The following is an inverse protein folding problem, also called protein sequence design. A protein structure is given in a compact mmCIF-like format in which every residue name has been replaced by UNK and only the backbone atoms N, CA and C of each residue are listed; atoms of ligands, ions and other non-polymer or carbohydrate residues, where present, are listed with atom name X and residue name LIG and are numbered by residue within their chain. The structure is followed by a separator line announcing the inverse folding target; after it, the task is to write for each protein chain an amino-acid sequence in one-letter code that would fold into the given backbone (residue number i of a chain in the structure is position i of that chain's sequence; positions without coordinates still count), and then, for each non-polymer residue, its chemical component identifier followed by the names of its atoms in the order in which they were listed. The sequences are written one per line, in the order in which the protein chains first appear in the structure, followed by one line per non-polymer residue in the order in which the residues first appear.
data_IF_881807168871
#
_entry.id   IF_881807168871
#
_cell.length_a   1.000
_cell.length_b   1.000
_cell.length_c   1.000
_cell.angle_alpha   90.00
_cell.angle_beta   90.00
_cell.angle_gamma   90.00
#
_symmetry.space_group_name_H-M   'P 1'
#
loop_
_entity.id
_entity.type
_entity.pdbx_description
1 polymer ?
#
# COMPACT_ATOMS: atom_id res chain seq x y z
N UNK A 1 -36.08 -52.90 3.06
CA UNK A 1 -36.46 -51.84 2.35
C UNK A 1 -36.34 -50.48 3.35
N UNK A 2 -36.68 -50.30 4.28
CA UNK A 2 -36.84 -49.31 5.40
C UNK A 2 -35.29 -48.33 6.08
N UNK A 3 -34.66 -49.44 5.58
CA UNK A 3 -33.23 -48.95 6.24
C UNK A 3 -32.62 -47.89 5.02
N UNK A 4 -32.49 -48.60 4.08
CA UNK A 4 -32.07 -47.70 2.78
C UNK A 4 -33.21 -46.26 2.89
N UNK A 5 -34.67 -46.13 2.93
CA UNK A 5 -35.31 -44.63 2.56
C UNK A 5 -34.51 -43.96 3.75
N UNK A 6 -34.18 -44.67 5.32
CA UNK A 6 -33.47 -43.75 6.42
C UNK A 6 -32.42 -43.37 6.17
N UNK A 7 -31.90 -44.18 5.62
CA UNK A 7 -30.06 -44.01 4.89
C UNK A 7 -29.81 -42.94 4.15
N UNK A 8 -30.79 -42.89 3.20
CA UNK A 8 -30.68 -41.78 1.40
C UNK A 8 -31.53 -40.27 2.11
N UNK A 9 -32.08 -40.27 3.16
CA UNK A 9 -33.05 -39.20 3.93
C UNK A 9 -31.75 -38.68 4.82
N UNK A 10 -31.19 -39.49 5.66
CA UNK A 10 -30.23 -38.66 5.94
C UNK A 10 -28.74 -37.99 5.59
N UNK A 11 -28.91 -38.85 4.79
CA UNK A 11 -27.37 -38.55 4.07
C UNK A 11 -28.01 -37.10 3.12
N UNK A 12 -29.29 -36.85 2.32
CA UNK A 12 -29.84 -35.88 2.23
C UNK A 12 -29.86 -34.72 2.75
N UNK A 13 -30.29 -35.00 4.13
CA UNK A 13 -30.52 -34.07 5.05
C UNK A 13 -28.76 -33.35 5.57
N UNK A 14 -28.17 -34.32 5.72
CA UNK A 14 -26.30 -34.10 5.66
C UNK A 14 -25.77 -33.20 4.87
N UNK A 15 -26.08 -33.65 3.87
CA UNK A 15 -25.73 -33.08 2.60
C UNK A 15 -26.07 -31.19 2.26
N UNK A 16 -27.41 -31.28 2.89
CA UNK A 16 -28.04 -29.87 2.40
C UNK A 16 -27.60 -28.91 3.77
N UNK A 17 -27.55 -30.03 5.29
CA UNK A 17 -27.04 -28.96 5.82
C UNK A 17 -25.38 -28.32 5.96
N UNK A 18 -24.76 -29.16 5.26
CA UNK A 18 -23.18 -29.32 5.13
C UNK A 18 -23.32 -28.11 3.85
N UNK A 19 -23.82 -28.36 2.78
CA UNK A 19 -23.65 -27.12 1.80
C UNK A 19 -24.21 -25.52 2.16
N UNK A 20 -25.42 -26.01 3.43
CA UNK A 20 -25.52 -24.12 3.53
C UNK A 20 -24.79 -23.98 4.19
N UNK A 21 -23.81 -24.31 5.56
CA UNK A 21 -22.69 -24.16 6.12
C UNK A 21 -21.60 -23.87 5.32
N UNK A 22 -21.45 -24.44 4.03
CA UNK A 22 -19.95 -24.07 3.58
C UNK A 22 -20.35 -22.65 2.92
N UNK A 23 -21.65 -22.42 1.94
CA UNK A 23 -22.35 -21.62 1.65
C UNK A 23 -22.02 -20.07 2.42
N UNK A 24 -22.27 -20.10 3.72
CA UNK A 24 -22.61 -19.58 4.81
C UNK A 24 -21.33 -19.20 5.05
N UNK A 25 -20.26 -19.97 5.46
CA UNK A 25 -19.03 -19.85 6.48
C UNK A 25 -18.20 -19.25 4.67
N UNK A 26 -18.42 -19.90 4.02
CA UNK A 26 -17.68 -19.47 2.63
C UNK A 26 -17.79 -18.24 2.25
N UNK A 27 -19.04 -17.67 2.17
CA UNK A 27 -19.34 -16.63 1.48
C UNK A 27 -18.81 -15.36 2.43
N UNK A 28 -19.32 -15.50 4.00
CA UNK A 28 -18.71 -14.58 4.98
C UNK A 28 -17.24 -14.48 4.80
N UNK A 29 -16.59 -15.53 4.38
CA UNK A 29 -14.94 -15.16 4.71
C UNK A 29 -15.00 -14.37 3.36
N UNK A 30 -15.50 -14.78 2.09
CA UNK A 30 -14.81 -13.89 1.10
C UNK A 30 -15.55 -12.48 0.96
N UNK A 31 -16.56 -12.27 1.60
CA UNK A 31 -17.19 -10.97 1.74
C UNK A 31 -16.30 -10.10 2.51
N UNK A 32 -15.69 -11.20 3.92
CA UNK A 32 -15.09 -10.21 5.11
C UNK A 32 -12.97 -9.95 4.12
N UNK A 33 -13.23 -10.94 3.63
CA UNK A 33 -11.79 -10.72 1.97
C UNK A 33 -11.85 -9.31 1.40
N UNK A 34 -13.00 -9.42 0.56
CA UNK A 34 -13.52 -8.47 -0.55
C UNK A 34 -13.36 -6.99 0.62
N UNK A 35 -14.45 -6.63 1.76
CA UNK A 35 -13.89 -5.68 2.81
C UNK A 35 -12.41 -5.38 2.72
N UNK A 36 -12.01 -6.31 3.36
CA UNK A 36 -10.17 -6.19 3.57
C UNK A 36 -9.62 -5.56 2.68
N UNK A 37 -9.84 -6.03 1.38
CA UNK A 37 -9.24 -5.33 0.89
C UNK A 37 -9.41 -4.31 -0.37
N UNK A 38 -10.54 -3.84 0.07
CA UNK A 38 -10.96 -2.47 -0.16
C UNK A 38 -10.83 -1.08 1.23
N UNK A 39 -10.12 -1.80 1.76
CA UNK A 39 -9.39 -0.70 2.90
C UNK A 39 -8.02 -0.89 2.93
N UNK A 40 -8.00 0.06 1.64
CA UNK A 40 -6.70 0.29 1.05
C UNK A 40 -6.69 1.80 0.53
N UNK A 41 -5.81 2.96 1.06
CA UNK A 41 -6.67 4.77 0.65
C UNK A 41 -7.43 4.89 1.14
N UNK A 42 -7.59 5.42 2.09
CA UNK A 42 -8.30 6.29 3.33
C UNK A 42 -7.29 7.96 2.92
N UNK A 43 -7.71 8.41 1.53
CA UNK A 43 -6.16 9.72 1.72
C UNK A 43 -5.89 10.02 3.05
N UNK A 44 -4.39 10.37 3.10
CA UNK A 44 -3.81 10.71 4.32
C UNK A 44 -4.34 11.97 4.87
N UNK A 45 -5.22 12.15 5.78
CA UNK A 45 -5.63 13.78 6.42
C UNK A 45 -4.39 14.32 6.77
N UNK A 46 -3.51 14.57 5.86
CA UNK A 46 -2.26 15.60 6.84
C UNK A 46 -2.75 16.80 7.53
N UNK A 47 -2.21 16.47 9.14
CA UNK A 47 -3.02 17.10 10.39
C UNK A 47 -2.12 18.45 10.47
N UNK A 48 -2.13 20.00 10.58
CA UNK A 48 -0.94 20.59 10.53
C UNK A 48 -0.67 20.69 12.51
N UNK A 49 0.51 21.06 12.46
CA UNK A 49 1.77 21.06 11.61
C UNK A 49 2.52 19.61 11.36
N UNK A 50 2.56 19.23 9.96
CA UNK A 50 3.35 17.92 9.79
C UNK A 50 4.91 18.25 9.32
N UNK A 51 5.57 17.29 9.46
CA UNK A 51 7.15 16.36 9.24
C UNK A 51 6.45 15.72 7.99
N UNK A 52 7.54 15.74 6.51
CA UNK A 52 7.60 15.32 5.27
C UNK A 52 8.95 14.35 5.69
N UNK A 53 8.41 13.17 6.36
CA UNK A 53 9.93 12.21 6.53
C UNK A 53 9.96 11.34 4.95
N UNK A 54 11.03 11.22 4.60
CA UNK A 54 12.13 10.47 3.63
C UNK A 54 12.86 9.96 4.26
N UNK A 55 12.02 8.64 3.70
CA UNK A 55 13.58 6.91 4.64
C UNK A 55 14.16 6.62 3.34
N UNK A 56 15.40 6.75 3.67
CA UNK A 56 16.20 6.51 2.39
C UNK A 56 16.30 4.95 2.87
N UNK A 57 15.71 3.87 3.56
CA UNK A 57 15.51 2.77 4.10
C UNK A 57 14.83 1.84 2.63
N UNK A 58 14.21 2.67 1.72
CA UNK A 58 13.06 2.19 0.90
C UNK A 58 13.48 1.67 -0.42
N UNK A 59 13.34 0.96 -1.26
CA UNK A 59 13.83 0.44 -2.43
C UNK A 59 13.40 1.72 -3.55
N UNK A 60 14.13 2.50 -4.36
CA UNK A 60 13.52 3.18 -4.99
C UNK A 60 13.49 2.73 -6.84
N UNK A 61 12.64 1.98 -7.48
CA UNK A 61 12.49 2.02 -8.83
C UNK A 61 12.41 2.91 -9.57
N UNK A 62 12.74 3.03 -10.87
CA UNK A 62 11.85 3.87 -11.96
C UNK A 62 10.61 3.43 -12.58
N UNK A 63 10.55 2.58 -12.95
CA UNK A 63 8.96 1.84 -13.24
C UNK A 63 8.29 1.78 -12.09
N UNK A 64 6.27 1.92 -11.64
CA UNK A 64 6.00 1.57 -11.05
C UNK A 64 5.69 0.31 -10.48
N UNK A 65 6.28 -0.37 -9.41
CA UNK A 65 5.54 -1.66 -9.55
C UNK A 65 4.15 -2.03 -9.73
N UNK A 66 4.42 -2.58 -11.14
CA UNK A 66 3.07 -3.24 -11.61
C UNK A 66 2.63 -4.24 -11.47
N UNK A 67 1.85 -4.13 -10.23
CA UNK A 67 1.49 -5.36 -9.59
C UNK A 67 0.19 -5.88 -10.43
N UNK A 68 0.99 -6.97 -10.94
CA UNK A 68 0.22 -8.09 -11.41
C UNK A 68 -0.76 -9.01 -10.47
N UNK A 69 -1.65 -9.32 -10.88
CA UNK A 69 -2.80 -10.09 -9.59
C UNK A 69 -1.25 -10.98 -9.14
N UNK A 70 -0.44 -11.16 -9.21
CA UNK A 70 0.43 -12.56 -8.84
C UNK A 70 1.12 -11.86 -7.87
N UNK A 71 1.99 -10.79 -8.22
CA UNK A 71 2.44 -10.11 -7.28
C UNK A 71 1.66 -9.64 -6.03
N UNK A 72 0.71 -8.73 -6.79
CA UNK A 72 -0.53 -8.05 -5.68
C UNK A 72 -0.58 -9.05 -4.20
N UNK A 73 -0.71 -10.43 -4.50
CA UNK A 73 -1.39 -11.85 -3.86
C UNK A 73 -0.22 -11.97 -2.77
N UNK A 74 0.87 -12.12 -3.77
CA UNK A 74 1.99 -12.54 -2.64
C UNK A 74 2.72 -11.22 -2.13
N UNK A 75 2.14 -10.14 -2.00
CA UNK A 75 2.73 -8.98 -0.98
C UNK A 75 1.68 -8.99 0.04
N UNK A 76 0.69 -9.29 -0.08
CA UNK A 76 -0.36 -9.70 0.75
C UNK A 76 -0.26 -10.75 1.84
N UNK A 77 0.32 -11.81 1.01
CA UNK A 77 1.39 -12.75 2.17
C UNK A 77 2.48 -12.71 2.47
N UNK A 78 3.48 -11.87 2.08
CA UNK A 78 4.82 -11.67 2.29
C UNK A 78 4.47 -10.67 3.82
N UNK A 79 4.25 -9.44 3.55
CA UNK A 79 4.25 -8.67 4.35
C UNK A 79 4.71 -7.11 3.25
N UNK A 80 4.44 -6.06 3.00
CA UNK A 80 4.80 -4.72 2.54
C UNK A 80 6.80 -5.26 2.17
N UNK A 81 6.84 -4.97 1.08
CA UNK A 81 8.05 -4.79 0.42
C UNK A 81 8.15 -3.40 -0.23
N UNK A 82 7.49 -2.05 0.78
CA UNK A 82 8.13 -1.31 0.99
C UNK A 82 8.68 -0.17 -0.07
N UNK A 83 8.56 -0.71 -2.01
CA UNK A 83 9.15 -0.42 -2.79
C UNK A 83 8.41 1.00 -3.54
N UNK A 84 8.61 2.09 -3.59
CA UNK A 84 8.67 3.24 -3.94
C UNK A 84 8.82 3.66 -5.56
N UNK A 85 7.76 4.03 -6.13
CA UNK A 85 8.22 4.72 -7.46
C UNK A 85 8.78 5.71 -7.55
N UNK A 86 9.98 6.43 -8.77
CA UNK A 86 10.64 7.90 -8.61
C UNK A 86 9.76 8.80 -8.94
N UNK A 87 8.90 8.60 -9.64
CA UNK A 87 8.11 9.20 -10.21
C UNK A 87 7.00 9.63 -9.14
N UNK A 88 6.52 8.52 -7.95
CA UNK A 88 6.05 9.22 -6.90
C UNK A 88 6.73 9.97 -6.07
N UNK A 89 7.97 10.05 -5.49
CA UNK A 89 9.03 10.75 -5.04
C UNK A 89 8.86 12.12 -5.20
N UNK A 90 8.96 12.32 -6.59
CA UNK A 90 8.83 13.34 -7.55
C UNK A 90 7.91 14.58 -7.27
N UNK A 91 6.75 13.81 -7.39
CA UNK A 91 5.18 14.39 -7.36
C UNK A 91 5.16 14.76 -5.89
N UNK A 92 5.71 13.73 -4.89
CA UNK A 92 4.72 13.96 -3.78
C UNK A 92 5.94 14.73 -3.07
N UNK A 93 7.28 15.94 -3.22
CA UNK A 93 8.02 16.36 -3.09
C UNK A 93 7.52 17.83 -3.80
N UNK A 94 6.86 17.62 -5.16
CA UNK A 94 6.50 19.06 -5.89
C UNK A 94 5.36 19.37 -4.67
N UNK A 95 4.15 18.63 -4.72
CA UNK A 95 3.15 18.78 -3.51
C UNK A 95 3.48 19.63 -2.53
N UNK A 96 4.80 18.77 -1.89
CA UNK A 96 4.65 18.98 -0.23
C UNK A 96 5.71 20.63 -0.43
N UNK A 97 6.16 21.33 -1.55
CA UNK A 97 7.13 22.09 -1.89
C UNK A 97 5.70 23.63 -1.99
N UNK A 98 4.25 22.91 -2.53
CA UNK A 98 3.24 24.20 -2.32
C UNK A 98 2.58 24.10 -1.06
N UNK A 99 2.66 23.01 -0.24
CA UNK A 99 1.66 22.47 0.70
C UNK A 99 1.73 23.17 2.36
N UNK A 100 1.27 24.45 2.15
CA UNK A 100 1.87 25.12 3.68
C UNK A 100 1.18 24.61 5.06
N UNK A 101 1.15 23.63 5.02
CA UNK A 101 0.93 22.45 6.25
C UNK A 101 2.23 21.32 6.38
N UNK A 102 3.36 21.73 5.73
CA UNK A 102 4.43 20.55 6.00
C UNK A 102 5.51 21.72 6.24
N UNK A 103 6.09 21.76 7.43
CA UNK A 103 6.85 22.75 7.81
C UNK A 103 8.56 22.12 7.71
N UNK A 104 8.48 21.19 7.73
CA UNK A 104 9.79 20.97 7.78
C UNK A 104 9.98 19.51 6.43
N UNK A 105 11.31 19.16 6.26
CA UNK A 105 11.31 17.92 5.55
C UNK A 105 12.66 16.90 6.51
N UNK A 106 12.58 15.70 6.80
CA UNK A 106 13.20 14.86 7.80
C UNK A 106 13.69 14.05 7.00
N UNK A 107 15.18 13.66 6.72
CA UNK A 107 15.31 12.37 6.33
C UNK A 107 15.76 11.23 7.52
N UNK A 108 14.99 10.25 7.36
CA UNK A 108 15.09 9.16 8.46
C UNK A 108 15.91 7.63 7.15
N UNK A 109 16.75 6.98 8.30
CA UNK A 109 17.28 5.68 7.30
C UNK A 109 19.08 5.79 7.25
N UNK A 110 19.44 5.09 6.92
CA UNK A 110 20.86 4.87 6.50
C UNK A 110 21.03 4.72 5.01
N UNK A 111 21.70 6.36 4.75
CA UNK A 111 22.46 6.16 3.45
C UNK A 111 23.03 4.89 2.69
N UNK A 112 23.55 3.81 3.48
CA UNK A 112 24.29 2.71 2.92
C UNK A 112 22.93 1.72 2.72
N UNK A 113 21.94 1.46 2.99
CA UNK A 113 21.09 0.45 2.55
C UNK A 113 20.23 1.39 1.65
N UNK A 114 20.31 2.43 0.97
CA UNK A 114 19.82 2.86 -0.12
C UNK A 114 20.06 2.32 -1.54
N UNK A 115 19.32 1.69 -2.14
CA UNK A 115 19.37 0.48 -3.23
C UNK A 115 19.05 1.01 -4.25
N UNK A 116 19.10 1.92 -5.16
CA UNK A 116 18.91 2.78 -5.57
C UNK A 116 20.11 3.19 -7.33
N UNK A 117 19.70 3.13 -8.53
CA UNK A 117 20.56 3.87 -9.78
C UNK A 117 20.86 5.22 -9.47
N UNK A 118 22.06 5.05 -9.42
CA UNK A 118 22.84 6.26 -9.91
C UNK A 118 21.82 7.31 -10.89
N UNK A 119 21.53 7.34 -11.79
CA UNK A 119 20.64 8.02 -11.99
C UNK A 119 19.21 8.42 -11.27
N UNK A 120 18.58 7.39 -10.74
CA UNK A 120 17.33 8.17 -10.05
C UNK A 120 17.76 8.70 -8.78
N UNK A 121 19.21 8.66 -8.05
CA UNK A 121 19.99 9.35 -7.19
C UNK A 121 20.39 11.10 -7.49
N UNK A 122 20.23 10.93 -8.68
CA UNK A 122 20.66 12.33 -9.35
C UNK A 122 19.34 12.98 -9.50
N UNK A 123 18.27 12.33 -9.89
CA UNK A 123 17.09 13.15 -9.94
C UNK A 123 16.20 13.48 -8.89
N UNK A 124 16.45 13.08 -7.63
CA UNK A 124 16.22 12.86 -6.05
C UNK A 124 16.79 14.13 -6.08
N UNK A 125 17.90 13.89 -5.92
CA UNK A 125 19.02 14.94 -5.60
C UNK A 125 18.75 16.44 -5.98
N UNK A 126 18.15 16.65 -7.22
CA UNK A 126 17.96 17.51 -7.75
C UNK A 126 16.20 18.16 -7.85
N UNK A 127 15.29 17.25 -7.39
CA UNK A 127 14.19 17.65 -6.62
C UNK A 127 13.74 17.95 -5.16
N UNK A 128 14.89 17.70 -4.34
CA UNK A 128 15.32 17.77 -2.72
C UNK A 128 15.88 19.39 -2.96
N UNK A 129 16.93 19.98 -4.37
CA UNK A 129 17.44 20.96 -4.31
C UNK A 129 16.30 21.99 -4.83
N UNK A 130 15.38 21.76 -5.69
CA UNK A 130 14.52 22.95 -5.96
C UNK A 130 13.26 22.84 -4.74
N UNK A 131 13.17 21.88 -4.30
CA UNK A 131 12.16 21.86 -2.71
C UNK A 131 12.58 23.06 -1.72
N UNK A 132 14.42 23.07 -1.55
CA UNK A 132 14.74 24.01 -0.55
C UNK A 132 14.79 25.27 -1.20
N UNK A 133 14.85 25.63 -2.06
CA UNK A 133 14.76 27.09 -3.58
C UNK A 133 13.52 27.36 -3.36
N UNK A 134 12.34 26.48 -3.65
CA UNK A 134 10.95 27.35 -3.25
C UNK A 134 10.54 27.35 -2.18
N UNK A 135 10.74 26.93 -0.83
CA UNK A 135 11.20 27.10 0.61
C UNK A 135 11.54 28.36 1.19
N UNK A 136 12.69 28.54 0.41
CA UNK A 136 13.45 29.90 0.75
C UNK A 136 12.95 31.26 -0.30
N UNK A 137 12.31 30.87 -1.04
CA UNK A 137 11.38 32.11 -1.80
C UNK A 137 10.45 32.66 -0.77
N UNK A 138 9.62 31.71 -0.47
CA UNK A 138 8.43 31.94 0.03
C UNK A 138 8.73 32.72 1.88
N UNK A 139 9.59 32.28 2.08
CA UNK A 139 10.05 32.90 3.37
C UNK A 139 10.42 34.31 3.37
N UNK A 140 11.08 34.78 1.88
CA UNK A 140 11.40 36.31 1.64
C UNK A 140 10.26 36.79 0.90
N UNK A 141 9.00 36.43 1.24
CA UNK A 141 8.03 37.46 0.90
C UNK A 141 7.34 38.10 2.51
#
# INVERSE_FOLDING_TARGET
MRQFIQYTFASLIGSCLGLLLFVGLGASSLIALLIAATVSESEPTVNKPSVLVFDLGLQIRDADPILGGREALEEALAGEDETIALRQILLALEEAATDENIVALYMAGDPLGLDAGFATLQEVRQALKAFREAWQADFCL
#
